data_IF_846064801520
#
_entry.id   IF_846064801520
#
_cell.length_a   1.000
_cell.length_b   1.000
_cell.length_c   1.000
_cell.angle_alpha   90.00
_cell.angle_beta   90.00
_cell.angle_gamma   90.00
#
_symmetry.space_group_name_H-M   'P 1'
#
loop_
_entity.id
_entity.type
_entity.pdbx_description
1 polymer ?
#
# COMPACT_ATOMS: atom_id res chain seq x y z
N UNK A 1 32.11 -18.06 8.94
CA UNK A 1 31.76 -18.06 10.72
C UNK A 1 30.17 -17.27 10.27
N UNK A 2 29.13 -17.76 10.87
CA UNK A 2 28.41 -17.48 11.55
C UNK A 2 28.26 -16.33 12.59
N UNK A 3 27.79 -15.13 12.87
CA UNK A 3 27.98 -14.66 14.28
C UNK A 3 26.99 -15.64 15.68
N UNK A 4 27.53 -15.94 16.78
CA UNK A 4 26.57 -16.03 17.23
C UNK A 4 25.00 -15.26 17.95
N UNK A 5 24.05 -15.85 17.94
CA UNK A 5 22.67 -15.11 18.42
C UNK A 5 22.76 -13.58 18.92
N UNK A 6 23.45 -14.24 20.47
CA UNK A 6 23.55 -12.87 21.12
C UNK A 6 23.76 -11.82 20.71
N UNK A 7 24.97 -11.48 19.64
CA UNK A 7 26.11 -11.29 18.94
C UNK A 7 25.11 -10.39 17.67
N UNK A 8 24.06 -11.01 17.16
CA UNK A 8 23.14 -10.41 16.09
C UNK A 8 21.96 -9.69 16.74
N UNK A 9 21.38 -10.30 17.87
CA UNK A 9 20.38 -9.74 18.84
C UNK A 9 21.06 -8.11 19.38
N UNK A 10 22.13 -8.26 19.65
CA UNK A 10 22.84 -6.79 20.51
C UNK A 10 23.65 -5.40 19.02
N UNK A 11 23.92 -6.54 17.87
CA UNK A 11 24.08 -5.22 17.07
C UNK A 11 22.81 -4.83 16.40
N UNK A 12 21.72 -5.99 15.72
CA UNK A 12 20.68 -5.45 15.26
C UNK A 12 19.66 -4.75 15.89
N UNK A 13 19.43 -5.43 17.05
CA UNK A 13 18.41 -5.26 18.32
C UNK A 13 19.12 -3.43 18.71
N UNK A 14 19.76 -2.75 18.36
CA UNK A 14 20.31 -1.75 19.53
C UNK A 14 19.74 -0.91 18.99
N UNK A 15 19.12 0.03 20.52
CA UNK A 15 17.95 1.27 20.32
C UNK A 15 18.95 2.53 19.81
N UNK A 16 19.85 2.57 19.57
CA UNK A 16 20.38 3.60 18.03
C UNK A 16 20.45 3.67 16.83
N UNK A 17 20.36 2.27 16.58
CA UNK A 17 20.12 1.67 15.20
C UNK A 17 18.68 1.80 14.91
N UNK A 18 17.60 1.26 15.60
CA UNK A 18 16.09 1.66 15.84
C UNK A 18 15.14 2.82 15.31
N UNK A 19 16.34 3.67 16.27
CA UNK A 19 16.24 5.16 16.31
C UNK A 19 16.81 5.73 15.08
N UNK A 20 17.49 5.00 14.02
CA UNK A 20 18.22 6.18 12.95
C UNK A 20 17.05 5.30 12.05
N UNK A 21 16.69 4.09 12.32
CA UNK A 21 16.16 3.91 10.93
C UNK A 21 14.72 3.75 11.52
N UNK A 22 13.89 4.59 12.41
CA UNK A 22 13.17 5.31 12.35
C UNK A 22 13.32 6.74 11.67
N UNK A 23 14.09 7.29 11.85
CA UNK A 23 14.38 8.87 11.40
C UNK A 23 14.60 8.63 9.76
N UNK A 24 15.01 7.57 9.32
CA UNK A 24 15.20 7.37 8.05
C UNK A 24 13.52 7.33 7.20
N UNK A 25 12.98 6.24 7.99
CA UNK A 25 11.48 6.02 7.74
C UNK A 25 10.93 7.34 7.23
N UNK A 26 10.98 8.24 8.23
CA UNK A 26 10.23 9.53 8.37
C UNK A 26 10.41 10.65 7.21
N UNK A 27 12.10 10.54 7.17
CA UNK A 27 12.62 11.29 6.27
C UNK A 27 12.38 10.54 4.90
N UNK A 28 12.02 9.72 4.33
CA UNK A 28 11.77 9.11 2.96
C UNK A 28 10.14 9.30 2.78
N UNK A 29 9.58 10.13 3.47
CA UNK A 29 8.18 9.50 3.07
C UNK A 29 7.97 10.93 2.21
N UNK A 30 7.89 10.76 0.95
CA UNK A 30 7.72 11.59 -0.33
C UNK A 30 6.42 12.03 -0.48
N UNK A 31 5.64 12.74 -0.38
CA UNK A 31 4.46 13.14 -1.19
C UNK A 31 4.63 13.74 -2.58
N UNK A 32 4.43 13.17 -3.76
CA UNK A 32 4.63 13.25 -5.08
C UNK A 32 3.85 13.89 -5.00
N UNK A 33 2.70 13.33 -5.78
CA UNK A 33 1.70 14.52 -6.05
C UNK A 33 0.15 14.79 -5.08
N UNK A 34 -0.18 15.89 -5.03
CA UNK A 34 -0.89 16.44 -4.18
C UNK A 34 -2.15 17.19 -4.57
N UNK A 35 -3.32 16.68 -5.52
CA UNK A 35 -3.74 17.55 -6.76
C UNK A 35 -5.34 17.54 -5.25
N UNK A 36 -5.59 16.80 -4.34
CA UNK A 36 -6.88 16.55 -3.55
C UNK A 36 -6.40 16.87 -1.86
N UNK A 37 -6.39 18.61 -2.05
CA UNK A 37 -6.21 19.40 -0.61
C UNK A 37 -6.51 19.40 0.21
N UNK A 38 -7.60 18.31 0.43
CA UNK A 38 -8.58 17.96 1.63
C UNK A 38 -8.55 17.03 2.09
N UNK A 39 -7.43 16.15 0.94
CA UNK A 39 -7.64 14.70 1.61
C UNK A 39 -6.47 14.26 2.50
N UNK A 40 -5.98 15.17 2.68
CA UNK A 40 -4.92 15.45 4.02
C UNK A 40 -5.13 16.70 4.78
N UNK A 41 -4.98 16.66 6.53
CA UNK A 41 -4.73 15.14 7.62
C UNK A 41 -6.18 14.78 7.45
N UNK A 42 -5.72 13.01 7.55
CA UNK A 42 -6.89 12.15 7.85
C UNK A 42 -7.32 11.94 9.03
N UNK A 43 -8.18 11.95 9.36
CA UNK A 43 -8.89 11.51 11.08
C UNK A 43 -10.11 11.00 10.73
N UNK A 44 -10.19 9.96 11.88
CA UNK A 44 -11.61 9.27 12.18
C UNK A 44 -12.81 10.15 12.46
N UNK A 45 -13.06 11.13 12.50
CA UNK A 45 -14.03 12.13 12.24
C UNK A 45 -14.56 12.26 10.64
N UNK A 46 -13.21 12.96 9.49
CA UNK A 46 -13.45 13.00 8.47
C UNK A 46 -13.83 11.90 8.01
N UNK A 47 -12.62 10.94 7.96
CA UNK A 47 -13.08 9.40 7.35
C UNK A 47 -13.23 8.42 8.25
N UNK A 48 -14.37 7.65 8.53
CA UNK A 48 -14.69 7.02 9.58
C UNK A 48 -14.50 5.85 8.99
N UNK A 49 -14.48 5.15 7.87
CA UNK A 49 -14.44 4.22 7.11
C UNK A 49 -13.58 3.96 5.61
N UNK A 50 -12.52 3.27 6.46
CA UNK A 50 -11.12 3.46 5.36
C UNK A 50 -10.48 2.05 4.98
N UNK A 51 -10.85 1.58 3.25
CA UNK A 51 -10.73 0.58 2.68
C UNK A 51 -9.16 0.52 2.27
N UNK A 52 -8.71 -0.25 2.67
CA UNK A 52 -7.44 -0.69 2.11
C UNK A 52 -7.16 -1.46 0.81
N UNK A 53 -6.62 -1.35 -0.23
CA UNK A 53 -6.64 -1.92 -1.55
C UNK A 53 -4.91 -2.23 -2.27
N UNK A 54 -4.40 -3.50 -1.74
CA UNK A 54 -3.50 -4.49 -1.72
C UNK A 54 -3.24 -4.33 -3.26
N UNK A 55 -2.19 -4.08 -3.89
CA UNK A 55 -2.23 -4.09 -5.70
C UNK A 55 -0.65 -4.82 -5.19
N UNK A 56 -0.29 -5.98 -5.29
CA UNK A 56 0.52 -7.17 -5.58
C UNK A 56 1.47 -7.36 -6.68
N UNK A 57 2.74 -6.98 -7.16
CA UNK A 57 3.29 -7.70 -8.01
C UNK A 57 3.08 -8.70 -8.46
N UNK A 58 3.72 -9.53 -8.82
CA UNK A 58 3.32 -11.12 -9.09
C UNK A 58 4.18 -11.63 -8.40
N UNK A 59 4.16 -12.44 -7.88
CA UNK A 59 5.09 -13.54 -7.36
C UNK A 59 6.23 -13.65 -7.82
N UNK A 60 7.34 -14.63 -7.95
CA UNK A 60 8.27 -15.31 -7.95
C UNK A 60 7.90 -16.15 -7.13
N UNK A 61 8.10 -17.62 -8.31
CA UNK A 61 8.43 -18.76 -7.73
C UNK A 61 9.50 -19.41 -5.93
N UNK A 62 10.06 -18.22 -5.97
CA UNK A 62 11.04 -18.43 -4.87
C UNK A 62 9.92 -17.50 -3.79
N UNK A 63 9.45 -16.71 -4.06
CA UNK A 63 8.49 -15.80 -3.00
C UNK A 63 7.33 -16.94 -2.65
N UNK A 64 6.80 -17.87 -3.23
CA UNK A 64 5.96 -18.68 -3.28
C UNK A 64 6.55 -19.83 -2.37
N UNK A 65 7.44 -20.34 -2.90
CA UNK A 65 8.33 -21.23 -2.20
C UNK A 65 8.46 -21.00 -0.37
N UNK A 66 9.05 -19.20 -0.36
CA UNK A 66 9.14 -18.63 1.21
C UNK A 66 8.00 -19.20 1.98
N UNK A 67 6.57 -18.53 1.46
CA UNK A 67 5.41 -18.26 1.77
C UNK A 67 5.21 -20.51 2.19
N UNK A 68 5.43 -21.03 1.66
CA UNK A 68 5.60 -22.35 1.50
C UNK A 68 6.33 -22.86 2.76
N UNK A 69 7.47 -22.31 3.23
CA UNK A 69 8.45 -23.07 4.44
C UNK A 69 7.95 -21.86 5.87
N UNK A 70 6.28 -21.11 5.77
CA UNK A 70 6.16 -20.77 6.53
C UNK A 70 7.42 -18.87 6.77
N UNK A 71 8.25 -18.88 6.40
CA UNK A 71 8.84 -17.42 6.03
C UNK A 71 8.20 -16.40 5.45
N UNK A 72 6.61 -16.14 5.64
CA UNK A 72 6.27 -15.04 5.07
C UNK A 72 6.10 -14.19 5.96
N UNK A 73 6.56 -12.98 5.26
CA UNK A 73 6.57 -11.47 5.86
C UNK A 73 5.35 -11.13 6.31
N UNK A 74 5.34 -10.43 7.23
CA UNK A 74 3.45 -9.60 7.81
C UNK A 74 3.28 -8.89 6.46
N UNK A 75 1.71 -9.16 6.45
CA UNK A 75 0.87 -8.23 4.84
C UNK A 75 0.94 -7.18 5.19
N UNK A 76 1.60 -6.18 4.18
CA UNK A 76 1.85 -4.84 4.47
C UNK A 76 -0.01 -4.11 4.85
N UNK A 77 -0.76 -4.42 3.65
CA UNK A 77 -2.24 -4.08 4.38
C UNK A 77 -2.93 -4.60 5.55
N UNK A 78 -2.74 -5.54 6.41
CA UNK A 78 -2.81 -6.41 7.77
C UNK A 78 -2.41 -4.85 8.59
N UNK A 79 -1.19 -4.30 8.01
CA UNK A 79 -0.38 -4.00 9.18
C UNK A 79 -0.94 -2.34 9.02
N UNK A 80 -1.09 -1.93 8.05
CA UNK A 80 -2.09 -0.45 7.56
C UNK A 80 -3.46 -0.43 8.35
N UNK A 81 -3.99 -1.53 8.45
CA UNK A 81 -5.33 -1.78 8.95
C UNK A 81 -5.37 -2.15 10.61
N UNK A 82 -4.64 -2.23 11.17
CA UNK A 82 -4.40 -2.79 12.21
C UNK A 82 -4.03 -1.06 13.08
N UNK A 83 -3.06 -0.57 12.52
CA UNK A 83 -2.52 0.61 12.95
C UNK A 83 -3.92 1.71 13.05
N UNK A 84 -4.46 1.87 11.90
CA UNK A 84 -5.46 2.71 11.39
C UNK A 84 -6.59 2.39 12.62
N UNK A 85 -7.20 0.80 12.97
CA UNK A 85 -7.88 0.38 13.88
C UNK A 85 -7.51 0.95 14.99
N UNK A 86 -6.40 0.87 15.50
CA UNK A 86 -5.84 1.51 16.85
C UNK A 86 -6.31 3.10 17.24
N UNK A 87 -6.44 3.68 16.22
CA UNK A 87 -6.37 4.80 15.96
C UNK A 87 -7.80 5.45 16.24
N UNK A 88 -9.17 4.50 15.75
CA UNK A 88 -10.64 4.63 16.05
C UNK A 88 -11.01 4.61 14.46
N UNK A 89 -10.19 4.44 13.27
CA UNK A 89 -10.82 3.97 12.83
C UNK A 89 -11.90 2.62 11.74
N UNK A 90 -12.65 2.31 11.25
CA UNK A 90 -13.27 1.21 10.64
C UNK A 90 -12.26 1.31 9.64
N UNK A 91 -11.43 0.18 9.70
CA UNK A 91 -10.36 0.17 8.31
C UNK A 91 -10.54 -1.76 8.32
N UNK A 92 -10.85 -1.67 6.92
CA UNK A 92 -10.15 -3.32 6.34
C UNK A 92 -9.73 -3.46 5.05
N UNK A 93 -9.15 -4.94 4.66
CA UNK A 93 -8.26 -5.03 3.59
C UNK A 93 -9.51 -5.31 2.66
N UNK A 94 -9.40 -4.60 0.97
CA UNK A 94 -10.62 -4.84 0.03
C UNK A 94 -10.27 -6.64 -0.26
N UNK A 95 -11.20 -7.22 -0.36
CA UNK A 95 -10.47 -8.63 -1.11
C UNK A 95 -10.99 -8.37 -2.51
N UNK A 96 -10.57 -8.72 -3.49
CA UNK A 96 -10.58 -8.73 -4.88
C UNK A 96 -11.90 -10.11 -5.28
N UNK A 97 -12.93 -9.30 -5.95
CA UNK A 97 -13.57 -11.19 -6.60
C UNK A 97 -12.65 -12.08 -7.09
N UNK A 98 -11.23 -11.98 -7.39
CA UNK A 98 -10.12 -13.20 -7.74
C UNK A 98 -9.74 -13.44 -6.33
N UNK A 99 -9.65 -12.64 -5.66
CA UNK A 99 -8.94 -13.69 -4.61
C UNK A 99 -10.22 -14.19 -3.53
N UNK A 100 -11.46 -13.96 -3.65
CA UNK A 100 -12.69 -14.26 -3.24
C UNK A 100 -13.03 -16.22 -4.06
N UNK A 101 -12.44 -15.76 -4.80
CA UNK A 101 -12.71 -16.87 -5.79
C UNK A 101 -11.40 -18.17 -5.51
N UNK A 102 -10.32 -17.87 -5.06
CA UNK A 102 -8.69 -18.47 -5.10
C UNK A 102 -9.47 -18.91 -3.88
N UNK A 103 -10.00 -18.01 -2.27
CA UNK A 103 -9.81 -18.73 -1.27
C UNK A 103 -10.60 -20.26 -1.53
N UNK A 104 -12.14 -19.41 -2.43
CA UNK A 104 -12.98 -20.42 -2.18
C UNK A 104 -12.19 -22.27 -2.97
N UNK A 105 -11.72 -21.70 -4.02
CA UNK A 105 -11.07 -22.93 -4.74
C UNK A 105 -10.17 -23.53 -3.69
N UNK A 106 -9.37 -23.23 -2.88
CA UNK A 106 -8.16 -23.34 -2.04
C UNK A 106 -8.92 -24.31 -0.73
N UNK A 107 -10.46 -24.59 -0.66
CA UNK A 107 -11.19 -24.48 0.20
C UNK A 107 -11.88 -25.89 -0.10
N UNK A 108 -11.53 -26.25 -1.68
CA UNK A 108 -11.97 -27.24 -2.25
C UNK A 108 -13.94 -26.97 -2.85
N UNK A 109 -14.02 -25.73 -2.70
CA UNK A 109 -15.52 -25.13 -3.07
C UNK A 109 -15.87 -24.63 -4.45
N UNK A 110 -16.38 -24.73 -5.30
CA UNK A 110 -16.44 -24.53 -6.75
C UNK A 110 -16.61 -23.09 -6.66
N UNK A 111 -15.52 -22.32 -7.76
CA UNK A 111 -15.57 -21.25 -8.07
C UNK A 111 -17.10 -20.25 -8.32
N UNK A 112 -17.66 -19.22 -8.00
CA UNK A 112 -18.47 -18.98 -8.36
C UNK A 112 -18.24 -17.76 -9.04
N UNK A 113 -18.19 -17.74 -10.95
CA UNK A 113 -17.98 -17.30 -11.92
C UNK A 113 -18.97 -15.77 -11.97
N UNK A 114 -20.18 -15.83 -11.32
CA UNK A 114 -21.05 -14.99 -11.26
C UNK A 114 -20.08 -13.50 -10.15
N UNK A 115 -19.39 -13.72 -9.35
CA UNK A 115 -18.84 -13.11 -8.18
C UNK A 115 -17.85 -12.48 -9.51
N UNK A 116 -16.76 -12.89 -10.31
CA UNK A 116 -15.98 -12.42 -11.44
C UNK A 116 -16.67 -11.80 -12.55
N UNK A 117 -17.83 -11.56 -12.69
CA UNK A 117 -18.52 -10.85 -13.29
C UNK A 117 -19.48 -9.33 -12.83
N UNK A 118 -19.61 -9.94 -11.43
CA UNK A 118 -20.31 -8.90 -10.75
C UNK A 118 -19.11 -7.68 -10.21
N UNK A 119 -17.51 -8.28 -9.98
CA UNK A 119 -16.46 -7.35 -9.80
C UNK A 119 -16.92 -6.55 -10.42
N UNK A 120 -17.62 -6.09 -11.97
CA UNK A 120 -17.43 -4.73 -12.90
C UNK A 120 -18.81 -4.06 -12.24
N UNK A 121 -19.51 -3.95 -10.87
CA UNK A 121 -19.99 -3.20 -10.88
C UNK A 121 -19.46 -2.68 -9.12
N UNK A 122 -17.77 -2.79 -9.17
CA UNK A 122 -17.22 -2.36 -8.23
C UNK A 122 -17.27 -1.39 -7.75
N UNK A 123 -17.51 -0.36 -8.63
CA UNK A 123 -17.54 0.91 -7.89
C UNK A 123 -18.68 1.65 -6.80
N UNK A 124 -20.01 0.93 -7.04
CA UNK A 124 -20.89 1.08 -5.66
C UNK A 124 -20.35 0.45 -4.91
N UNK A 125 -19.41 -0.47 -4.93
CA UNK A 125 -19.22 -1.02 -3.53
C UNK A 125 -17.86 0.17 -2.70
N UNK A 126 -16.87 0.61 -3.09
CA UNK A 126 -16.07 1.52 -3.00
C UNK A 126 -17.07 2.77 -2.69
N UNK A 127 -17.97 3.26 -3.23
CA UNK A 127 -18.71 4.46 -2.75
C UNK A 127 -19.61 4.24 -1.68
N UNK A 128 -20.31 3.01 -1.82
CA UNK A 128 -21.48 2.90 -0.24
C UNK A 128 -20.32 2.19 1.08
N UNK A 129 -19.33 2.17 0.38
CA UNK A 129 -18.07 1.11 1.70
C UNK A 129 -17.44 1.82 2.20
N UNK A 130 -16.74 2.79 1.90
CA UNK A 130 -15.51 3.57 2.46
C UNK A 130 -15.81 5.12 1.77
N UNK A 131 -15.37 5.76 3.00
CA UNK A 131 -15.36 7.45 3.15
C UNK A 131 -13.60 7.44 2.36
N UNK A 132 -12.70 6.66 2.45
CA UNK A 132 -11.14 7.09 1.73
C UNK A 132 -10.89 5.45 1.50
N UNK A 133 -10.23 5.66 0.57
CA UNK A 133 -8.95 4.72 -0.03
C UNK A 133 -7.88 4.78 0.08
N UNK A 134 -7.43 3.71 1.06
CA UNK A 134 -5.32 3.70 0.62
C UNK A 134 -4.84 2.60 -0.03
N UNK A 135 -4.49 2.97 -1.08
CA UNK A 135 -4.14 1.66 -2.29
C UNK A 135 -2.56 1.85 -1.88
N UNK A 136 -2.16 0.18 -1.12
CA UNK A 136 -0.71 0.24 -0.99
C UNK A 136 -0.11 -0.39 -2.36
N UNK A 137 0.74 -0.41 -3.10
CA UNK A 137 1.05 -0.31 -4.48
C UNK A 137 2.39 -1.08 -4.33
N UNK A 138 2.56 -2.29 -3.84
CA UNK A 138 3.75 -3.16 -3.75
C UNK A 138 3.84 -3.86 -4.51
N UNK A 139 5.07 -3.18 -5.62
CA UNK A 139 5.31 -3.74 -6.80
C UNK A 139 6.99 -4.25 -6.95
N UNK A 140 7.07 -5.52 -6.44
CA UNK A 140 8.93 -5.54 -6.62
C UNK A 140 9.53 -4.26 -7.73
N UNK A 141 10.87 -4.14 -7.54
CA UNK A 141 11.39 -3.91 -8.30
C UNK A 141 11.90 -4.97 -9.49
N UNK A 142 12.65 -4.36 -10.71
CA UNK A 142 13.06 -5.46 -11.64
C UNK A 142 12.47 -5.97 -12.67
N UNK A 143 10.73 -5.78 -12.98
CA UNK A 143 10.13 -6.19 -13.73
C UNK A 143 9.37 -4.42 -14.02
N UNK A 144 9.68 -4.48 -15.32
CA UNK A 144 9.27 -3.04 -15.98
C UNK A 144 7.89 -3.31 -16.90
N UNK A 145 7.49 -4.15 -16.70
CA UNK A 145 5.80 -4.53 -16.77
C UNK A 145 5.53 -4.45 -15.65
N UNK A 146 4.51 -3.18 -15.49
CA UNK A 146 3.20 -2.98 -14.06
C UNK A 146 2.68 -4.07 -14.08
N UNK A 147 2.70 -4.97 -13.17
CA UNK A 147 1.46 -5.91 -13.15
C UNK A 147 -0.12 -5.55 -12.69
N UNK A 148 -0.20 -3.96 -12.71
CA UNK A 148 -1.05 -3.19 -12.34
C UNK A 148 -2.21 -3.13 -13.62
N UNK A 149 -1.11 -3.02 -14.64
CA UNK A 149 -1.91 -2.93 -16.45
C UNK A 149 -2.17 -4.50 -16.73
N UNK A 150 -1.86 -5.86 -16.05
CA UNK A 150 -1.88 -7.10 -16.46
C UNK A 150 -3.37 -7.98 -15.79
N UNK A 151 -3.81 -7.14 -14.46
CA UNK A 151 -4.59 -7.85 -13.95
C UNK A 151 -6.64 -7.39 -14.34
N UNK A 152 -6.46 -6.37 -15.42
CA UNK A 152 -7.83 -5.76 -15.49
C UNK A 152 -8.32 -5.36 -14.11
N UNK A 153 -8.20 -5.52 -13.04
CA UNK A 153 -9.29 -5.28 -12.24
C UNK A 153 -8.87 -4.48 -10.75
N UNK A 154 -7.03 -4.47 -10.98
CA UNK A 154 -5.83 -3.72 -9.64
C UNK A 154 -6.05 -2.39 -9.90
N UNK A 155 -6.22 -1.66 -11.28
CA UNK A 155 -5.91 -0.52 -11.40
C UNK A 155 -7.12 0.48 -10.74
N UNK A 156 -6.32 1.38 -9.71
CA UNK A 156 -6.70 2.11 -8.97
C UNK A 156 -8.50 3.31 -9.63
N UNK A 157 -9.44 2.22 -11.06
CA UNK A 157 -10.45 3.68 -11.66
C UNK A 157 -11.30 4.07 -10.67
N UNK A 158 -11.39 3.83 -9.76
CA UNK A 158 -12.15 4.35 -8.29
C UNK A 158 -12.14 5.82 -7.87
N UNK A 159 -10.73 6.49 -8.25
CA UNK A 159 -9.94 7.50 -8.00
C UNK A 159 -11.03 8.97 -7.73
N UNK A 160 -11.77 9.04 -8.73
CA UNK A 160 -12.88 9.81 -9.20
C UNK A 160 -14.33 9.70 -8.24
N UNK A 161 -14.59 8.69 -7.60
CA UNK A 161 -16.01 8.04 -6.39
C UNK A 161 -15.41 8.57 -5.69
N UNK A 162 -14.15 8.13 -4.74
CA UNK A 162 -13.98 8.29 -3.56
C UNK A 162 -12.60 8.96 -3.45
N UNK A 163 -11.92 10.11 -2.56
CA UNK A 163 -10.58 10.10 -1.75
C UNK A 163 -9.91 9.02 -1.80
N UNK A 164 -8.89 8.98 -2.52
CA UNK A 164 -7.68 8.01 -2.60
C UNK A 164 -6.55 8.68 -2.57
N UNK A 165 -5.67 7.78 -1.56
CA UNK A 165 -4.23 7.82 -1.34
C UNK A 165 -3.35 6.85 -1.96
N UNK A 166 -2.93 6.77 -3.09
CA UNK A 166 -2.03 5.56 -3.51
C UNK A 166 -1.12 5.98 -2.89
N UNK A 167 0.12 4.76 -2.30
CA UNK A 167 1.30 4.46 -1.46
C UNK A 167 2.12 3.91 -2.17
N UNK A 168 3.60 4.11 -3.08
CA UNK A 168 4.34 3.25 -4.11
C UNK A 168 5.13 2.67 -2.73
N UNK A 169 5.04 1.14 -2.52
CA UNK A 169 5.68 0.46 -1.64
C UNK A 169 7.49 0.27 -1.91
N UNK A 170 7.46 0.62 -3.04
CA UNK A 170 8.81 0.11 -3.66
C UNK A 170 9.43 1.01 -4.79
N UNK A 171 9.00 0.85 -6.03
CA UNK A 171 9.53 1.41 -7.26
C UNK A 171 9.17 3.13 -7.16
N UNK A 172 9.72 4.06 -6.86
CA UNK A 172 9.24 5.42 -7.41
C UNK A 172 8.56 5.86 -8.56
N UNK A 173 8.65 4.97 -9.73
CA UNK A 173 8.52 5.15 -10.89
C UNK A 173 6.76 4.52 -10.80
N UNK A 174 6.39 3.79 -10.24
CA UNK A 174 4.91 3.44 -10.26
C UNK A 174 3.74 4.20 -10.43
N UNK A 175 3.99 5.61 -10.18
CA UNK A 175 2.88 6.68 -10.58
C UNK A 175 2.70 6.85 -11.85
N UNK A 176 3.58 6.64 -12.80
CA UNK A 176 3.28 6.11 -14.45
C UNK A 176 2.27 5.77 -14.95
N UNK A 177 1.92 4.65 -14.09
CA UNK A 177 0.95 3.65 -14.26
C UNK A 177 -0.25 3.63 -13.83
N UNK A 178 -0.30 4.43 -12.96
CA UNK A 178 -1.69 5.15 -12.33
C UNK A 178 -1.74 6.70 -12.20
N UNK A 179 -1.49 7.47 -13.48
CA UNK A 179 -1.58 8.97 -13.33
C UNK A 179 -3.39 9.53 -13.25
N UNK A 180 -3.66 8.57 -13.32
CA UNK A 180 -5.53 9.11 -12.53
C UNK A 180 -5.03 9.07 -10.98
N UNK A 181 -4.42 9.17 -10.39
CA UNK A 181 -4.49 8.75 -8.77
C UNK A 181 -4.12 10.88 -8.50
N UNK A 182 -5.15 11.44 -7.83
CA UNK A 182 -5.13 12.98 -7.47
C UNK A 182 -3.71 13.16 -6.41
N UNK A 183 -3.79 12.04 -5.22
CA UNK A 183 -3.00 12.14 -4.21
C UNK A 183 -1.70 10.94 -4.11
N UNK A 184 -0.76 10.76 -4.11
CA UNK A 184 0.50 9.75 -4.51
C UNK A 184 1.46 9.72 -3.45
N UNK A 185 2.05 9.19 -2.87
CA UNK A 185 3.11 9.07 -1.96
C UNK A 185 3.84 7.93 -1.96
N UNK A 186 5.51 8.39 -2.29
CA UNK A 186 6.60 6.91 -2.14
C UNK A 186 6.62 7.13 -0.75
N UNK A 187 6.70 5.94 -0.05
CA UNK A 187 7.27 5.57 1.13
C UNK A 187 8.50 4.07 1.29
N UNK A 188 8.90 3.67 -0.77
CA UNK A 188 10.03 2.74 -0.88
C UNK A 188 10.03 1.65 -0.06
N UNK A 189 9.58 1.33 0.62
CA UNK A 189 9.21 -0.31 1.02
C UNK A 189 7.95 -0.16 1.69
N UNK A 190 8.08 -1.37 2.47
CA UNK A 190 6.37 -1.89 3.23
C UNK A 190 6.78 -2.60 4.55
N UNK A 191 7.64 -1.99 5.08
CA UNK A 191 8.64 -2.42 6.48
C UNK A 191 7.47 -1.65 7.51
N UNK A 192 6.90 -2.59 8.37
CA UNK A 192 6.21 -2.44 9.43
C UNK A 192 6.71 -0.63 10.45
N UNK A 193 7.90 -0.34 10.20
CA UNK A 193 8.22 1.01 10.95
C UNK A 193 7.43 2.12 10.04
N UNK A 194 7.94 1.73 8.50
CA UNK A 194 7.82 2.74 7.55
C UNK A 194 6.06 2.99 7.38
N UNK A 195 5.34 1.98 7.33
CA UNK A 195 4.23 2.26 7.47
C UNK A 195 3.86 3.12 8.64
N UNK A 196 4.26 2.96 9.79
CA UNK A 196 3.79 3.52 10.91
C UNK A 196 3.92 5.39 11.20
N UNK A 197 4.98 5.36 10.24
CA UNK A 197 5.86 6.65 10.01
C UNK A 197 4.75 7.18 8.98
N UNK A 198 3.85 6.84 7.90
CA UNK A 198 3.00 6.76 6.75
C UNK A 198 1.67 7.26 7.56
N UNK A 199 1.25 6.31 8.88
CA UNK A 199 0.46 7.02 9.07
C UNK A 199 0.29 8.12 10.13
N UNK A 200 1.41 7.86 10.95
CA UNK A 200 1.72 9.74 11.57
C UNK A 200 1.75 10.70 10.81
N UNK A 201 2.05 10.45 9.55
CA UNK A 201 2.56 11.68 8.37
C UNK A 201 0.93 11.92 7.83
N UNK A 202 -0.10 10.82 7.79
CA UNK A 202 -1.47 11.12 6.93
C UNK A 202 -2.33 11.60 7.86
N UNK A 203 -1.95 11.65 9.19
CA UNK A 203 -2.73 11.95 10.15
C UNK A 203 -2.53 13.30 10.71
N UNK A 204 -1.29 13.96 10.15
CA UNK A 204 -0.27 15.10 10.28
C UNK A 204 -0.62 16.05 9.82
N UNK A 205 -0.88 15.74 8.02
CA UNK A 205 -0.92 16.51 7.06
C UNK A 205 -0.22 16.85 5.45
N UNK A 206 0.22 17.28 5.00
CA UNK A 206 0.93 17.30 3.61
C UNK A 206 2.31 17.94 4.56
N UNK A 207 2.72 18.98 5.37
CA UNK A 207 3.99 19.06 5.51
C UNK A 207 4.87 18.13 6.32
N UNK A 208 3.94 17.26 6.96
CA UNK A 208 4.71 16.13 7.46
C UNK A 208 5.51 14.95 6.21
N UNK A 209 5.26 15.23 5.23
CA UNK A 209 6.01 14.73 4.04
C UNK A 209 7.33 15.34 3.40
N UNK A 210 8.03 14.87 4.18
CA UNK A 210 9.42 16.05 4.18
C UNK A 210 10.42 15.59 2.89
N UNK A 211 9.94 14.18 2.83
CA UNK A 211 11.00 13.35 1.84
C UNK A 211 11.05 14.18 0.17
N UNK A 212 12.15 13.77 -0.69
CA UNK A 212 12.36 14.53 -1.82
C UNK A 212 12.41 13.34 -2.67
N UNK A 213 11.74 13.65 -3.83
CA UNK A 213 11.42 12.48 -4.88
C UNK A 213 13.30 12.55 -5.08
N UNK A 214 13.87 11.38 -5.70
CA UNK A 214 15.10 10.75 -5.57
C UNK A 214 15.35 10.83 -7.47
N UNK A 215 13.93 10.73 -8.10
CA UNK A 215 13.80 10.84 -9.79
C UNK A 215 12.66 11.28 -9.72
N UNK A 216 12.83 11.72 -11.05
CA UNK A 216 11.28 12.13 -11.75
C UNK A 216 10.10 10.99 -11.66
N UNK A 217 9.27 10.87 -10.79
CA UNK A 217 8.61 10.03 -10.83
C UNK A 217 7.21 9.88 -11.49
N UNK A 218 7.05 11.28 -12.21
CA UNK A 218 6.34 11.87 -13.40
C UNK A 218 7.30 11.21 -15.17
N UNK A 219 8.29 10.58 -14.56
CA UNK A 219 8.73 10.21 -16.43
C UNK A 219 8.63 10.85 -17.44
N UNK A 220 9.01 12.53 -16.97
CA UNK A 220 8.74 13.17 -17.70
C UNK A 220 7.44 14.01 -18.01
N UNK A 221 6.21 13.83 -17.83
CA UNK A 221 4.90 14.25 -17.68
C UNK A 221 4.87 14.74 -16.52
N UNK A 222 4.80 16.65 -17.07
CA UNK A 222 4.50 17.68 -16.36
C UNK A 222 3.39 17.59 -15.47
N UNK A 223 4.48 17.76 -14.25
CA UNK A 223 3.41 17.92 -13.15
C UNK A 223 2.81 19.05 -13.13
N UNK A 224 1.52 19.43 -13.67
CA UNK A 224 0.66 20.39 -13.27
C UNK A 224 -0.10 20.55 -12.15
N UNK A 225 0.89 20.82 -11.45
CA UNK A 225 1.05 21.04 -9.77
C UNK A 225 0.16 22.02 -9.37
#
# INVERSE_FOLDING_TARGET
MVPEQDTLDRVLGNEEFKKKQSEISEKSLTLVKYKDKDVLPISPEKYKKVMIVHIKGHETGMVELLKLCGMEGKNPAETVKEKLCERGYDAYVYESPLDQMKQKALKGEKPDLNIYFAGKNAISEFREQADLVITLCDVMAGRPSFGMSKGGGEIPWYVFEVPVIAVGCGQPTMLSDIPQVRTYINIYDAKENTLEKLIEALSSGADAFVGKDPIDSFCGLQDTK
#
